data_IF_299176149045
#
_entry.id   IF_299176149045
#
_cell.length_a   1.000
_cell.length_b   1.000
_cell.length_c   1.000
_cell.angle_alpha   90.00
_cell.angle_beta   90.00
_cell.angle_gamma   90.00
#
_symmetry.space_group_name_H-M   'P 1'
#
loop_
_entity.id
_entity.type
_entity.pdbx_description
1 polymer ?
2 non-polymer ?
3 non-polymer ?
4 non-polymer ?
5 non-polymer ?
6 water ?
#
# COMPACT_ATOMS: atom_id res chain seq x y z
N UNK A 1 -6.94 -0.12 6.91
CA UNK A 1 -8.29 0.34 6.52
C UNK A 1 -9.33 0.03 7.58
N UNK A 2 -10.59 0.38 7.31
CA UNK A 2 -11.70 0.18 8.27
C UNK A 2 -11.81 -1.31 8.67
N UNK A 3 -11.56 -2.20 7.72
CA UNK A 3 -11.62 -3.65 7.97
C UNK A 3 -10.63 -4.05 9.07
N UNK A 4 -9.39 -3.57 8.92
CA UNK A 4 -8.34 -3.83 9.91
C UNK A 4 -8.60 -3.15 11.24
N UNK A 5 -9.15 -1.93 11.19
CA UNK A 5 -9.52 -1.23 12.40
C UNK A 5 -10.49 -2.04 13.26
N UNK A 6 -11.57 -2.50 12.63
CA UNK A 6 -12.56 -3.34 13.31
C UNK A 6 -11.91 -4.63 13.84
N UNK A 7 -11.08 -5.26 13.01
CA UNK A 7 -10.42 -6.51 13.37
C UNK A 7 -9.48 -6.39 14.55
N UNK A 8 -8.63 -5.36 14.51
CA UNK A 8 -7.64 -5.14 15.56
C UNK A 8 -8.31 -4.79 16.87
N UNK A 9 -9.30 -3.91 16.80
CA UNK A 9 -10.08 -3.56 17.99
C UNK A 9 -10.77 -4.81 18.58
N UNK A 10 -11.35 -5.64 17.72
CA UNK A 10 -11.98 -6.88 18.16
C UNK A 10 -11.01 -7.87 18.77
N UNK A 11 -9.81 -7.96 18.19
CA UNK A 11 -8.75 -8.87 18.67
C UNK A 11 -8.39 -8.62 20.14
N UNK A 12 -8.13 -7.36 20.47
CA UNK A 12 -7.53 -7.02 21.76
C UNK A 12 -8.57 -6.89 22.86
N UNK A 13 -9.66 -6.21 22.55
CA UNK A 13 -10.59 -5.75 23.58
C UNK A 13 -11.66 -6.78 23.86
N UNK A 14 -12.53 -6.49 24.83
CA UNK A 14 -13.58 -7.42 25.22
C UNK A 14 -14.92 -7.21 24.52
N UNK A 15 -15.04 -6.19 23.65
CA UNK A 15 -16.34 -5.85 23.09
C UNK A 15 -16.36 -5.73 21.58
N UNK A 16 -17.54 -5.86 21.02
CA UNK A 16 -17.74 -5.69 19.58
C UNK A 16 -17.19 -4.34 19.12
N UNK A 17 -16.47 -4.31 17.97
CA UNK A 17 -16.01 -3.01 17.45
C UNK A 17 -17.14 -2.01 17.15
N UNK A 18 -18.34 -2.56 16.88
CA UNK A 18 -19.61 -1.82 16.76
C UNK A 18 -19.91 -0.90 17.95
N UNK A 19 -19.42 -1.27 19.14
CA UNK A 19 -19.57 -0.46 20.34
C UNK A 19 -18.95 0.94 20.22
N UNK A 20 -18.04 1.12 19.27
CA UNK A 20 -17.38 2.42 19.03
C UNK A 20 -17.80 3.17 17.76
N UNK A 21 -18.84 2.71 17.08
CA UNK A 21 -19.25 3.30 15.80
C UNK A 21 -19.77 4.73 15.93
N UNK A 22 -20.49 4.98 17.02
CA UNK A 22 -20.99 6.33 17.35
C UNK A 22 -21.03 6.40 18.88
N UNK A 23 -19.92 6.84 19.47
CA UNK A 23 -19.75 6.88 20.92
C UNK A 23 -19.06 8.18 21.28
N UNK A 24 -19.61 8.86 22.29
CA UNK A 24 -19.07 10.12 22.75
C UNK A 24 -19.00 11.15 21.64
N UNK A 25 -17.95 11.96 21.67
CA UNK A 25 -17.74 13.01 20.69
C UNK A 25 -16.78 12.64 19.56
N UNK A 26 -15.97 11.58 19.75
CA UNK A 26 -14.92 11.24 18.79
C UNK A 26 -14.98 9.88 18.13
N UNK A 27 -15.62 8.90 18.76
CA UNK A 27 -15.67 7.56 18.19
C UNK A 27 -16.74 7.50 17.12
N UNK A 28 -16.30 7.36 15.87
CA UNK A 28 -17.15 7.48 14.69
C UNK A 28 -16.53 8.43 13.71
N UNK A 29 -17.17 8.60 12.56
CA UNK A 29 -16.65 9.48 11.49
C UNK A 29 -16.56 10.92 11.98
N UNK A 30 -15.35 11.49 11.84
CA UNK A 30 -15.04 12.82 12.37
C UNK A 30 -15.04 12.87 13.88
N UNK A 31 -15.36 14.03 14.41
CA UNK A 31 -15.40 14.23 15.84
C UNK A 31 -14.87 15.58 16.24
N UNK A 32 -15.52 16.17 17.24
CA UNK A 32 -15.13 17.46 17.76
C UNK A 32 -15.63 17.59 19.19
N UNK A 33 -14.97 18.42 19.99
CA UNK A 33 -15.39 18.71 21.35
C UNK A 33 -14.41 18.23 22.39
N UNK A 34 -14.88 18.23 23.63
CA UNK A 34 -14.13 17.71 24.77
C UNK A 34 -14.44 16.22 24.85
N UNK A 35 -13.40 15.35 24.87
CA UNK A 35 -13.68 13.93 25.06
C UNK A 35 -14.41 13.61 26.37
N UNK A 36 -15.46 12.81 26.27
CA UNK A 36 -16.34 12.49 27.40
C UNK A 36 -15.72 11.62 28.47
N UNK A 37 -14.86 10.70 28.05
CA UNK A 37 -14.31 9.66 28.94
C UNK A 37 -13.08 9.02 28.29
N UNK A 38 -12.55 7.99 28.94
CA UNK A 38 -11.32 7.32 28.49
C UNK A 38 -11.43 6.80 27.07
N UNK A 39 -12.53 6.10 26.79
CA UNK A 39 -12.80 5.58 25.43
C UNK A 39 -12.75 6.71 24.40
N UNK A 40 -13.44 7.81 24.71
CA UNK A 40 -13.49 8.95 23.81
C UNK A 40 -12.09 9.57 23.57
N UNK A 41 -11.28 9.62 24.62
CA UNK A 41 -9.87 10.05 24.48
C UNK A 41 -9.07 9.15 23.53
N UNK A 42 -9.26 7.85 23.64
CA UNK A 42 -8.65 6.87 22.72
C UNK A 42 -9.03 7.20 21.29
N UNK A 43 -10.32 7.50 21.06
CA UNK A 43 -10.78 7.82 19.71
C UNK A 43 -10.21 9.16 19.23
N UNK A 44 -10.10 10.14 20.13
CA UNK A 44 -9.48 11.41 19.77
C UNK A 44 -8.03 11.17 19.30
N UNK A 45 -7.28 10.42 20.09
CA UNK A 45 -5.92 10.03 19.74
C UNK A 45 -5.81 9.37 18.39
N UNK A 46 -6.74 8.44 18.13
CA UNK A 46 -6.80 7.72 16.88
C UNK A 46 -7.14 8.62 15.68
N UNK A 47 -8.11 9.52 15.85
CA UNK A 47 -8.41 10.54 14.84
C UNK A 47 -7.17 11.36 14.47
N UNK A 48 -6.42 11.76 15.49
CA UNK A 48 -5.13 12.44 15.32
C UNK A 48 -4.13 11.62 14.53
N UNK A 49 -4.02 10.33 14.87
CA UNK A 49 -3.12 9.40 14.18
C UNK A 49 -3.47 9.28 12.70
N UNK A 50 -4.76 9.10 12.40
CA UNK A 50 -5.23 9.05 11.01
C UNK A 50 -4.98 10.36 10.25
N UNK A 51 -5.19 11.49 10.92
CA UNK A 51 -4.85 12.81 10.31
C UNK A 51 -3.40 12.86 9.89
N UNK A 52 -2.50 12.51 10.82
CA UNK A 52 -1.05 12.42 10.55
C UNK A 52 -0.74 11.49 9.38
N UNK A 53 -1.42 10.33 9.36
CA UNK A 53 -1.30 9.38 8.24
C UNK A 53 -1.71 9.98 6.90
N UNK A 54 -2.80 10.72 6.89
CA UNK A 54 -3.27 11.40 5.67
C UNK A 54 -2.28 12.47 5.23
N UNK A 55 -1.71 13.19 6.19
CA UNK A 55 -0.65 14.19 5.90
C UNK A 55 0.66 13.56 5.38
N UNK A 56 0.91 12.31 5.77
CA UNK A 56 2.04 11.53 5.27
C UNK A 56 1.80 10.89 3.88
N UNK A 57 0.62 11.11 3.30
CA UNK A 57 0.25 10.58 1.99
C UNK A 57 -0.32 9.16 2.01
N UNK A 58 -1.04 8.81 3.07
CA UNK A 58 -1.68 7.50 3.17
C UNK A 58 -3.20 7.65 3.19
N UNK A 59 -3.89 6.52 2.99
CA UNK A 59 -5.35 6.47 2.93
C UNK A 59 -5.86 5.55 4.07
N UNK A 60 -5.96 6.07 5.30
CA UNK A 60 -6.25 5.24 6.49
C UNK A 60 -7.57 4.46 6.48
N UNK A 61 -8.57 4.94 5.75
CA UNK A 61 -9.86 4.26 5.67
C UNK A 61 -9.90 3.06 4.73
N UNK A 62 -9.03 3.06 3.71
CA UNK A 62 -9.09 2.06 2.65
C UNK A 62 -7.90 1.13 2.54
N UNK A 63 -6.70 1.60 2.88
CA UNK A 63 -5.46 0.84 2.63
C UNK A 63 -5.41 -0.46 3.45
N UNK A 64 -5.22 -1.58 2.77
CA UNK A 64 -5.10 -2.87 3.44
C UNK A 64 -3.71 -3.02 4.06
N UNK A 65 -3.63 -3.77 5.14
CA UNK A 65 -2.35 -4.17 5.70
C UNK A 65 -2.49 -5.53 6.39
N UNK A 66 -1.35 -6.18 6.56
CA UNK A 66 -1.28 -7.48 7.20
C UNK A 66 -0.97 -7.35 8.69
N UNK A 67 -1.59 -8.21 9.48
CA UNK A 67 -1.39 -8.23 10.92
C UNK A 67 -1.85 -9.58 11.44
N UNK A 68 -1.52 -9.87 12.69
CA UNK A 68 -1.92 -11.11 13.36
C UNK A 68 -2.47 -10.82 14.74
N UNK A 69 -3.44 -11.62 15.16
CA UNK A 69 -3.96 -11.59 16.51
C UNK A 69 -3.37 -12.78 17.30
N UNK A 70 -2.50 -12.49 18.25
CA UNK A 70 -1.85 -13.50 19.09
C UNK A 70 -2.09 -13.15 20.55
N UNK A 71 -2.74 -14.06 21.29
CA UNK A 71 -3.04 -13.83 22.72
C UNK A 71 -3.75 -12.50 22.95
N UNK A 72 -4.78 -12.24 22.15
CA UNK A 72 -5.54 -10.99 22.19
C UNK A 72 -4.65 -9.76 22.10
N UNK A 73 -3.62 -9.84 21.25
CA UNK A 73 -2.67 -8.75 21.03
C UNK A 73 -2.42 -8.62 19.53
N UNK A 74 -2.26 -7.40 19.06
CA UNK A 74 -2.01 -7.14 17.65
C UNK A 74 -0.50 -7.10 17.36
N UNK A 75 -0.08 -7.91 16.39
CA UNK A 75 1.26 -7.83 15.84
C UNK A 75 1.15 -7.37 14.39
N UNK A 76 1.85 -6.28 14.07
CA UNK A 76 1.79 -5.65 12.76
C UNK A 76 2.77 -6.25 11.78
N UNK A 77 2.29 -6.64 10.59
CA UNK A 77 3.19 -7.02 9.50
C UNK A 77 2.81 -8.32 8.83
N UNK A 78 3.50 -8.69 7.73
CA UNK A 78 4.59 -7.91 7.13
C UNK A 78 4.11 -6.64 6.42
N UNK A 79 4.88 -5.57 6.52
CA UNK A 79 4.56 -4.30 5.87
C UNK A 79 5.32 -4.14 4.56
N UNK A 80 4.62 -3.75 3.50
CA UNK A 80 5.24 -3.51 2.19
C UNK A 80 5.74 -2.08 2.00
N UNK A 81 5.22 -1.17 2.80
CA UNK A 81 5.57 0.24 2.73
C UNK A 81 5.31 0.90 4.08
N UNK A 82 5.72 2.17 4.20
CA UNK A 82 5.56 2.93 5.45
C UNK A 82 4.10 3.17 5.81
N UNK A 83 3.22 3.31 4.82
CA UNK A 83 1.82 3.61 5.10
C UNK A 83 1.16 2.44 5.82
N UNK A 84 1.45 1.23 5.36
CA UNK A 84 0.94 0.02 6.02
C UNK A 84 1.45 -0.09 7.47
N UNK A 85 2.72 0.26 7.68
CA UNK A 85 3.30 0.34 9.03
C UNK A 85 2.58 1.37 9.89
N UNK A 86 2.41 2.57 9.33
CA UNK A 86 1.79 3.67 10.06
C UNK A 86 0.34 3.34 10.45
N UNK A 87 -0.45 2.86 9.49
CA UNK A 87 -1.85 2.50 9.76
C UNK A 87 -1.99 1.40 10.79
N UNK A 88 -1.17 0.36 10.67
CA UNK A 88 -1.22 -0.69 11.67
C UNK A 88 -0.85 -0.17 13.05
N UNK A 89 0.15 0.69 13.13
CA UNK A 89 0.53 1.31 14.40
C UNK A 89 -0.62 2.13 15.01
N UNK A 90 -1.31 2.91 14.19
CA UNK A 90 -2.49 3.67 14.66
C UNK A 90 -3.56 2.75 15.24
N UNK A 91 -3.89 1.69 14.51
CA UNK A 91 -4.97 0.78 14.89
C UNK A 91 -4.60 -0.08 16.09
N UNK A 92 -3.37 -0.59 16.10
CA UNK A 92 -2.82 -1.30 17.26
C UNK A 92 -2.92 -0.45 18.52
N UNK A 93 -2.56 0.82 18.39
CA UNK A 93 -2.58 1.74 19.52
C UNK A 93 -4.00 1.99 20.05
N UNK A 94 -4.96 2.25 19.15
CA UNK A 94 -6.34 2.43 19.62
C UNK A 94 -6.88 1.12 20.20
N UNK A 95 -6.57 -0.02 19.58
CA UNK A 95 -7.03 -1.31 20.10
C UNK A 95 -6.53 -1.50 21.54
N UNK A 96 -5.26 -1.22 21.76
CA UNK A 96 -4.67 -1.33 23.10
C UNK A 96 -5.30 -0.37 24.11
N UNK A 97 -5.51 0.86 23.66
CA UNK A 97 -6.14 1.90 24.45
C UNK A 97 -7.53 1.47 24.91
N UNK A 98 -8.36 1.05 23.95
CA UNK A 98 -9.76 0.71 24.24
C UNK A 98 -9.91 -0.52 25.13
N UNK A 99 -8.99 -1.47 24.99
CA UNK A 99 -9.00 -2.70 25.78
C UNK A 99 -8.86 -2.44 27.29
N UNK A 100 -8.22 -1.34 27.66
CA UNK A 100 -8.00 -0.96 29.06
C UNK A 100 -9.11 -0.11 29.69
N UNK A 101 -10.22 0.09 28.96
CA UNK A 101 -11.28 1.00 29.39
C UNK A 101 -12.52 0.28 29.88
N UNK A 102 -13.25 0.96 30.75
CA UNK A 102 -14.62 0.61 31.12
C UNK A 102 -15.55 1.30 30.13
N UNK A 103 -16.58 0.58 29.69
CA UNK A 103 -17.57 1.14 28.78
C UNK A 103 -18.64 1.89 29.54
N UNK A 104 -18.94 3.12 29.10
CA UNK A 104 -20.06 3.89 29.65
C UNK A 104 -21.19 3.91 28.63
N UNK A 105 -22.21 3.07 28.85
CA UNK A 105 -23.31 2.91 27.91
C UNK A 105 -23.98 4.25 27.54
N UNK A 106 -24.01 5.18 28.50
CA UNK A 106 -24.64 6.49 28.30
C UNK A 106 -24.05 7.33 27.17
N UNK A 107 -22.81 7.04 26.76
CA UNK A 107 -22.17 7.74 25.63
C UNK A 107 -22.36 7.08 24.27
N UNK A 108 -22.92 5.87 24.21
CA UNK A 108 -23.29 5.28 22.93
C UNK A 108 -24.44 6.08 22.33
N UNK A 109 -24.25 6.56 21.10
CA UNK A 109 -25.24 7.41 20.41
C UNK A 109 -25.47 8.73 21.18
N UNK A 110 -24.40 9.26 21.76
CA UNK A 110 -24.41 10.55 22.43
C UNK A 110 -24.73 11.64 21.39
N UNK A 111 -25.57 12.63 21.74
CA UNK A 111 -25.94 13.62 20.74
C UNK A 111 -24.79 14.56 20.41
N UNK A 112 -24.57 14.77 19.12
CA UNK A 112 -23.50 15.63 18.60
C UNK A 112 -23.67 17.09 19.04
N UNK A 113 -24.91 17.54 19.26
CA UNK A 113 -25.16 18.90 19.74
C UNK A 113 -24.59 19.18 21.14
N UNK A 114 -24.31 18.15 21.92
CA UNK A 114 -23.60 18.31 23.20
C UNK A 114 -22.08 18.42 23.06
N UNK A 115 -21.54 18.12 21.88
CA UNK A 115 -20.11 18.17 21.65
C UNK A 115 -19.73 19.58 21.22
N UNK A 116 -18.77 20.17 21.92
CA UNK A 116 -18.37 21.55 21.69
C UNK A 116 -17.67 21.69 20.32
N UNK A 117 -17.70 22.89 19.71
CA UNK A 117 -17.05 23.04 18.40
C UNK A 117 -15.53 22.87 18.38
N UNK A 118 -14.86 23.16 19.49
CA UNK A 118 -13.40 23.10 19.56
C UNK A 118 -12.93 21.83 20.28
N UNK A 119 -11.73 21.37 19.91
CA UNK A 119 -11.19 20.10 20.40
C UNK A 119 -9.79 20.27 20.99
N UNK A 120 -9.37 19.33 21.87
CA UNK A 120 -7.97 19.32 22.27
C UNK A 120 -7.05 19.09 21.08
N UNK A 121 -5.85 19.65 21.14
CA UNK A 121 -4.86 19.51 20.07
C UNK A 121 -4.31 18.08 19.98
N UNK A 122 -3.81 17.73 18.80
CA UNK A 122 -3.17 16.44 18.57
C UNK A 122 -1.72 16.50 18.99
N UNK B 1 2.84 -4.89 -8.22
CA UNK B 1 3.53 -6.20 -8.05
C UNK B 1 3.66 -6.95 -9.37
N UNK B 2 4.20 -8.17 -9.30
CA UNK B 2 4.44 -8.98 -10.49
C UNK B 2 3.17 -9.22 -11.31
N UNK B 3 2.03 -9.38 -10.63
CA UNK B 3 0.73 -9.57 -11.31
C UNK B 3 0.36 -8.36 -12.16
N UNK B 4 0.53 -7.17 -11.59
CA UNK B 4 0.25 -5.93 -12.30
C UNK B 4 1.26 -5.70 -13.42
N UNK B 5 2.53 -6.00 -13.17
CA UNK B 5 3.55 -5.92 -14.21
C UNK B 5 3.18 -6.77 -15.41
N UNK B 6 2.84 -8.03 -15.17
CA UNK B 6 2.44 -8.94 -16.24
C UNK B 6 1.16 -8.43 -16.92
N UNK B 7 0.20 -7.99 -16.12
CA UNK B 7 -1.08 -7.46 -16.63
C UNK B 7 -0.96 -6.21 -17.49
N UNK B 8 -0.15 -5.24 -17.05
CA UNK B 8 0.05 -3.98 -17.79
C UNK B 8 0.73 -4.25 -19.13
N UNK B 9 1.77 -5.08 -19.08
CA UNK B 9 2.47 -5.46 -20.31
C UNK B 9 1.52 -6.20 -21.26
N UNK B 10 0.70 -7.11 -20.73
CA UNK B 10 -0.32 -7.81 -21.50
C UNK B 10 -1.44 -6.93 -22.06
N UNK B 11 -1.77 -5.86 -21.35
CA UNK B 11 -2.72 -4.85 -21.81
C UNK B 11 -2.25 -4.19 -23.10
N UNK B 12 -1.03 -3.68 -23.07
CA UNK B 12 -0.49 -2.91 -24.18
C UNK B 12 -0.10 -3.80 -25.35
N UNK B 13 0.49 -4.96 -25.06
CA UNK B 13 0.95 -5.88 -26.11
C UNK B 13 2.17 -5.32 -26.82
N UNK B 14 2.55 -5.87 -27.98
CA UNK B 14 1.80 -6.89 -28.73
C UNK B 14 2.14 -8.35 -28.41
N UNK B 15 2.87 -8.61 -27.32
CA UNK B 15 3.25 -9.97 -26.96
C UNK B 15 2.99 -10.30 -25.51
N UNK B 16 2.84 -11.58 -25.26
CA UNK B 16 2.64 -12.09 -23.91
C UNK B 16 3.74 -11.58 -22.97
N UNK B 17 3.39 -11.21 -21.74
CA UNK B 17 4.42 -10.76 -20.79
C UNK B 17 5.53 -11.79 -20.52
N UNK B 18 5.22 -13.10 -20.66
CA UNK B 18 6.17 -14.21 -20.54
C UNK B 18 7.32 -14.13 -21.54
N UNK B 19 7.08 -13.43 -22.65
CA UNK B 19 8.13 -13.19 -23.65
C UNK B 19 9.34 -12.43 -23.07
N UNK B 20 9.14 -11.73 -21.96
CA UNK B 20 10.20 -10.96 -21.28
C UNK B 20 10.66 -11.58 -19.96
N UNK B 21 10.27 -12.82 -19.71
CA UNK B 21 10.56 -13.49 -18.43
C UNK B 21 12.07 -13.74 -18.24
N UNK B 22 12.74 -14.04 -19.34
CA UNK B 22 14.19 -14.23 -19.36
C UNK B 22 14.67 -13.87 -20.77
N UNK B 23 15.04 -12.61 -20.94
CA UNK B 23 15.43 -12.07 -22.24
C UNK B 23 16.56 -11.09 -22.04
N UNK B 24 17.60 -11.24 -22.87
CA UNK B 24 18.73 -10.35 -22.81
C UNK B 24 19.45 -10.43 -21.49
N UNK B 25 20.09 -9.33 -21.13
CA UNK B 25 20.79 -9.22 -19.85
C UNK B 25 19.97 -8.67 -18.69
N UNK B 26 18.83 -8.05 -18.98
CA UNK B 26 18.02 -7.37 -17.94
C UNK B 26 16.58 -7.84 -17.74
N UNK B 27 15.94 -8.40 -18.75
CA UNK B 27 14.54 -8.84 -18.61
C UNK B 27 14.49 -10.16 -17.86
N UNK B 28 13.97 -10.11 -16.64
CA UNK B 28 14.02 -11.23 -15.71
C UNK B 28 14.55 -10.76 -14.37
N UNK B 29 14.57 -11.65 -13.39
CA UNK B 29 14.99 -11.29 -12.03
C UNK B 29 16.44 -10.81 -12.04
N UNK B 30 16.67 -9.59 -11.56
CA UNK B 30 17.98 -8.97 -11.57
C UNK B 30 18.42 -8.54 -12.95
N UNK B 31 19.72 -8.53 -13.17
CA UNK B 31 20.27 -8.21 -14.47
C UNK B 31 21.51 -7.34 -14.35
N UNK B 32 22.41 -7.53 -15.31
CA UNK B 32 23.68 -6.80 -15.34
C UNK B 32 24.27 -6.90 -16.75
N UNK B 33 25.12 -5.95 -17.12
CA UNK B 33 25.82 -5.96 -18.40
C UNK B 33 25.35 -4.88 -19.33
N UNK B 34 25.79 -4.96 -20.57
CA UNK B 34 25.33 -4.06 -21.60
C UNK B 34 24.00 -4.58 -22.15
N UNK B 35 22.95 -3.73 -22.19
CA UNK B 35 21.71 -4.20 -22.82
C UNK B 35 21.91 -4.66 -24.27
N UNK B 36 21.32 -5.80 -24.62
CA UNK B 36 21.46 -6.41 -25.93
C UNK B 36 20.80 -5.62 -27.05
N UNK B 37 19.64 -5.03 -26.77
CA UNK B 37 18.81 -4.39 -27.79
C UNK B 37 17.79 -3.44 -27.11
N UNK B 38 16.83 -2.95 -27.88
CA UNK B 38 15.80 -2.02 -27.39
C UNK B 38 14.95 -2.59 -26.25
N UNK B 39 14.45 -3.82 -26.43
CA UNK B 39 13.73 -4.52 -25.37
C UNK B 39 14.56 -4.54 -24.08
N UNK B 40 15.83 -4.92 -24.22
CA UNK B 40 16.68 -5.08 -23.06
C UNK B 40 16.93 -3.72 -22.40
N UNK B 41 17.01 -2.66 -23.19
CA UNK B 41 17.05 -1.29 -22.65
C UNK B 41 15.79 -0.93 -21.85
N UNK B 42 14.61 -1.30 -22.35
CA UNK B 42 13.36 -1.12 -21.59
C UNK B 42 13.43 -1.79 -20.22
N UNK B 43 13.90 -3.04 -20.20
CA UNK B 43 14.05 -3.78 -18.94
C UNK B 43 15.08 -3.14 -18.01
N UNK B 44 16.19 -2.66 -18.57
CA UNK B 44 17.19 -1.93 -17.77
C UNK B 44 16.55 -0.70 -17.09
N UNK B 45 15.85 0.11 -17.87
CA UNK B 45 15.08 1.25 -17.36
C UNK B 45 14.09 0.87 -16.27
N UNK B 46 13.38 -0.24 -16.48
CA UNK B 46 12.41 -0.76 -15.50
C UNK B 46 13.09 -1.23 -14.22
N UNK B 47 14.20 -1.95 -14.35
CA UNK B 47 15.02 -2.35 -13.20
C UNK B 47 15.44 -1.12 -12.38
N UNK B 48 15.87 -0.07 -13.06
CA UNK B 48 16.23 1.21 -12.41
C UNK B 48 15.02 1.79 -11.67
N UNK B 49 13.87 1.76 -12.33
CA UNK B 49 12.63 2.28 -11.74
C UNK B 49 12.26 1.54 -10.46
N UNK B 50 12.32 0.22 -10.50
CA UNK B 50 12.07 -0.62 -9.33
C UNK B 50 13.09 -0.41 -8.21
N UNK B 51 14.36 -0.19 -8.58
CA UNK B 51 15.39 0.16 -7.59
C UNK B 51 15.04 1.46 -6.87
N UNK B 52 14.67 2.48 -7.63
CA UNK B 52 14.21 3.76 -7.05
C UNK B 52 13.01 3.58 -6.12
N UNK B 53 12.05 2.73 -6.52
CA UNK B 53 10.88 2.43 -5.68
C UNK B 53 11.26 1.75 -4.36
N UNK B 54 12.20 0.80 -4.42
CA UNK B 54 12.73 0.12 -3.24
C UNK B 54 13.42 1.10 -2.31
N UNK B 55 14.26 1.97 -2.89
CA UNK B 55 14.93 3.04 -2.13
C UNK B 55 13.95 4.02 -1.45
N UNK B 56 12.78 4.23 -2.08
CA UNK B 56 11.69 5.04 -1.52
C UNK B 56 10.85 4.30 -0.46
N UNK B 57 11.19 3.05 -0.17
CA UNK B 57 10.51 2.22 0.81
C UNK B 57 9.28 1.50 0.30
N UNK B 58 9.28 1.11 -0.97
CA UNK B 58 8.19 0.32 -1.58
C UNK B 58 8.68 -1.08 -1.90
N UNK B 59 7.71 -1.96 -2.18
CA UNK B 59 7.96 -3.37 -2.49
C UNK B 59 7.43 -3.68 -3.89
N UNK B 60 8.25 -3.40 -4.94
CA UNK B 60 7.78 -3.53 -6.33
C UNK B 60 7.27 -4.89 -6.78
N UNK B 61 7.77 -5.97 -6.18
CA UNK B 61 7.38 -7.32 -6.58
C UNK B 61 6.03 -7.78 -6.00
N UNK B 62 5.61 -7.21 -4.88
CA UNK B 62 4.43 -7.70 -4.17
C UNK B 62 3.26 -6.72 -4.08
N UNK B 63 3.55 -5.43 -4.03
CA UNK B 63 2.55 -4.44 -3.68
C UNK B 63 1.51 -4.30 -4.79
N UNK B 64 0.23 -4.40 -4.42
CA UNK B 64 -0.88 -4.33 -5.37
C UNK B 64 -1.20 -2.87 -5.66
N UNK B 65 -1.70 -2.62 -6.87
CA UNK B 65 -2.23 -1.30 -7.22
C UNK B 65 -3.35 -1.42 -8.25
N UNK B 66 -4.19 -0.40 -8.31
CA UNK B 66 -5.28 -0.34 -9.29
C UNK B 66 -4.87 0.36 -10.56
N UNK B 67 -5.42 -0.13 -11.65
CA UNK B 67 -5.18 0.45 -12.96
C UNK B 67 -6.23 -0.07 -13.91
N UNK B 68 -6.28 0.51 -15.09
CA UNK B 68 -7.26 0.17 -16.11
C UNK B 68 -6.61 0.05 -17.46
N UNK B 69 -7.09 -0.91 -18.26
CA UNK B 69 -6.65 -1.09 -19.64
C UNK B 69 -7.72 -0.51 -20.56
N UNK B 70 -7.38 0.60 -21.21
CA UNK B 70 -8.28 1.31 -22.15
C UNK B 70 -7.58 1.48 -23.48
N UNK B 71 -8.17 0.94 -24.54
CA UNK B 71 -7.57 0.99 -25.89
C UNK B 71 -6.11 0.51 -25.87
N UNK B 72 -5.90 -0.63 -25.22
CA UNK B 72 -4.55 -1.20 -25.07
C UNK B 72 -3.53 -0.18 -24.52
N UNK B 73 -3.99 0.64 -23.57
CA UNK B 73 -3.17 1.63 -22.89
C UNK B 73 -3.45 1.50 -21.40
N UNK B 74 -2.42 1.74 -20.61
CA UNK B 74 -2.52 1.63 -19.15
C UNK B 74 -2.83 3.00 -18.57
N UNK B 75 -3.90 3.06 -17.79
CA UNK B 75 -4.23 4.21 -16.98
C UNK B 75 -4.06 3.83 -15.51
N UNK B 76 -3.27 4.59 -14.78
CA UNK B 76 -2.95 4.27 -13.40
C UNK B 76 -3.92 4.90 -12.42
N UNK B 77 -4.40 4.10 -11.47
CA UNK B 77 -5.13 4.63 -10.31
C UNK B 77 -6.47 3.94 -10.14
N UNK B 78 -7.23 4.27 -9.10
CA UNK B 78 -6.85 5.24 -8.06
C UNK B 78 -5.73 4.73 -7.15
N UNK B 79 -4.84 5.63 -6.75
CA UNK B 79 -3.71 5.31 -5.85
C UNK B 79 -3.98 5.76 -4.42
N UNK B 80 -3.71 4.87 -3.47
CA UNK B 80 -3.88 5.16 -2.04
C UNK B 80 -2.66 5.80 -1.41
N UNK B 81 -1.51 5.68 -2.08
CA UNK B 81 -0.25 6.18 -1.56
C UNK B 81 0.75 6.33 -2.69
N UNK B 82 1.91 6.90 -2.38
CA UNK B 82 2.93 7.18 -3.36
C UNK B 82 3.51 5.92 -3.98
N UNK B 83 3.67 4.86 -3.19
CA UNK B 83 4.21 3.59 -3.69
C UNK B 83 3.37 2.99 -4.80
N UNK B 84 2.05 3.02 -4.64
CA UNK B 84 1.15 2.54 -5.69
C UNK B 84 1.27 3.38 -6.95
N UNK B 85 1.38 4.71 -6.79
CA UNK B 85 1.59 5.61 -7.93
C UNK B 85 2.89 5.29 -8.67
N UNK B 86 3.96 5.12 -7.91
CA UNK B 86 5.29 4.86 -8.44
C UNK B 86 5.34 3.55 -9.20
N UNK B 87 4.86 2.49 -8.57
CA UNK B 87 4.88 1.16 -9.18
C UNK B 87 4.11 1.14 -10.48
N UNK B 88 2.91 1.73 -10.47
CA UNK B 88 2.12 1.78 -11.69
C UNK B 88 2.83 2.58 -12.78
N UNK B 89 3.49 3.68 -12.40
CA UNK B 89 4.27 4.49 -13.33
C UNK B 89 5.36 3.66 -14.00
N UNK B 90 6.11 2.93 -13.18
CA UNK B 90 7.19 2.06 -13.64
C UNK B 90 6.66 1.03 -14.66
N UNK B 91 5.58 0.35 -14.31
CA UNK B 91 5.03 -0.71 -15.14
C UNK B 91 4.39 -0.18 -16.43
N UNK B 92 3.63 0.90 -16.29
CA UNK B 92 3.09 1.62 -17.45
C UNK B 92 4.21 2.00 -18.43
N UNK B 93 5.28 2.58 -17.90
CA UNK B 93 6.44 2.98 -18.70
C UNK B 93 7.08 1.80 -19.45
N UNK B 94 7.32 0.68 -18.77
CA UNK B 94 7.93 -0.46 -19.48
C UNK B 94 6.99 -1.04 -20.52
N UNK B 95 5.70 -1.10 -20.19
CA UNK B 95 4.70 -1.63 -21.14
C UNK B 95 4.71 -0.81 -22.43
N UNK B 96 4.76 0.52 -22.28
CA UNK B 96 4.80 1.43 -23.42
C UNK B 96 6.11 1.31 -24.20
N UNK B 97 7.23 1.16 -23.48
CA UNK B 97 8.55 0.99 -24.07
C UNK B 97 8.60 -0.26 -24.92
N UNK B 98 8.22 -1.39 -24.32
CA UNK B 98 8.19 -2.69 -25.00
C UNK B 98 7.27 -2.74 -26.22
N UNK B 99 6.13 -2.05 -26.16
CA UNK B 99 5.21 -1.97 -27.30
C UNK B 99 5.83 -1.39 -28.57
N UNK B 100 6.87 -0.58 -28.42
CA UNK B 100 7.56 0.07 -29.55
C UNK B 100 8.82 -0.66 -30.01
N UNK B 101 8.98 -1.93 -29.64
CA UNK B 101 10.19 -2.70 -29.95
C UNK B 101 9.91 -3.86 -30.89
N UNK B 102 10.95 -4.25 -31.61
CA UNK B 102 10.98 -5.51 -32.35
C UNK B 102 11.57 -6.56 -31.43
N UNK B 103 11.10 -7.78 -31.55
CA UNK B 103 11.56 -8.88 -30.72
C UNK B 103 12.66 -9.62 -31.44
N UNK B 104 13.80 -9.79 -30.78
CA UNK B 104 14.91 -10.57 -31.33
C UNK B 104 15.01 -11.91 -30.62
N UNK B 105 14.55 -12.96 -31.29
CA UNK B 105 14.55 -14.31 -30.71
C UNK B 105 15.95 -14.73 -30.20
N UNK B 106 16.98 -14.28 -30.91
CA UNK B 106 18.37 -14.57 -30.51
C UNK B 106 18.73 -14.19 -29.07
N UNK B 107 17.99 -13.26 -28.46
CA UNK B 107 18.24 -12.87 -27.06
C UNK B 107 17.30 -13.51 -26.04
N UNK B 108 16.28 -14.22 -26.50
CA UNK B 108 15.45 -15.02 -25.60
C UNK B 108 16.32 -16.08 -24.92
N UNK B 109 16.18 -16.21 -23.60
CA UNK B 109 16.96 -17.13 -22.75
C UNK B 109 18.49 -16.94 -22.84
N UNK B 110 18.92 -15.70 -23.06
CA UNK B 110 20.34 -15.35 -23.09
C UNK B 110 20.96 -15.71 -21.73
N UNK B 111 22.09 -16.45 -21.71
CA UNK B 111 22.65 -16.83 -20.42
C UNK B 111 23.25 -15.65 -19.66
N UNK B 112 22.98 -15.59 -18.36
CA UNK B 112 23.44 -14.47 -17.53
C UNK B 112 24.95 -14.42 -17.44
N UNK B 113 25.59 -15.59 -17.47
CA UNK B 113 27.06 -15.69 -17.42
C UNK B 113 27.77 -15.13 -18.65
N UNK B 114 27.02 -14.80 -19.72
CA UNK B 114 27.57 -14.10 -20.88
C UNK B 114 27.32 -12.59 -20.86
N UNK B 115 26.63 -12.09 -19.83
CA UNK B 115 26.42 -10.67 -19.68
C UNK B 115 27.58 -10.09 -18.89
N UNK B 116 27.98 -8.88 -19.25
CA UNK B 116 29.15 -8.23 -18.67
C UNK B 116 28.91 -7.88 -17.19
N UNK B 117 29.98 -7.81 -16.38
CA UNK B 117 29.78 -7.52 -14.95
C UNK B 117 29.21 -6.14 -14.64
N UNK B 118 29.68 -5.11 -15.37
CA UNK B 118 29.23 -3.73 -15.16
C UNK B 118 28.02 -3.40 -16.03
N UNK B 119 27.22 -2.44 -15.56
CA UNK B 119 25.98 -2.04 -16.23
C UNK B 119 25.96 -0.53 -16.43
N UNK B 120 25.18 -0.05 -17.42
CA UNK B 120 25.00 1.40 -17.53
C UNK B 120 24.30 1.94 -16.29
N UNK B 121 24.58 3.19 -15.97
CA UNK B 121 23.98 3.83 -14.81
C UNK B 121 22.51 4.08 -15.07
N UNK B 122 21.74 4.23 -14.00
CA UNK B 122 20.33 4.57 -14.12
C UNK B 122 20.16 6.04 -14.46
#
# INVERSE_FOLDING_TARGET
GILELAGTVGCVGPRTPIAYMKYGCFCGLGGHGQPRDAIDWCCHGHDCCYTRAEEAGCSPKTERYSWQCVNQSVLCGPAENKCQELLCKCDQEIANCLAQTEYNLKYLFYPQFLCEPDSPKC
GILELAGTVGCVGPRTPIAYMKYGCFCGLGGHGQPRDAIDWCCHGHDCCYTRAEEAGCSPKTERYSWQCVNQSVLCGPAENKCQELLCKCDQEIANCLAQTEYNLKYLFYPQFLCEPDSPKC
#
